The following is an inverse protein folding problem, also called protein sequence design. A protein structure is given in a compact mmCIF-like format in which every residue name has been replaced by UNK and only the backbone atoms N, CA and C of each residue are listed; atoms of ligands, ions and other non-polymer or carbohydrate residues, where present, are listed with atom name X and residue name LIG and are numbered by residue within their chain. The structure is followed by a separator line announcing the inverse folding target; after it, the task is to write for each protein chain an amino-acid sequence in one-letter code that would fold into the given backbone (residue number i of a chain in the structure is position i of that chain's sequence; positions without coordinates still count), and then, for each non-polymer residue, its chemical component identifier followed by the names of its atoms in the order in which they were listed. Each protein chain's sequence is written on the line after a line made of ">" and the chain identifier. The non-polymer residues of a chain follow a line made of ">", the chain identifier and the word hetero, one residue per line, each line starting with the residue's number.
data_IF_593339737180
#
_entry.id   IF_593339737180
#
_cell.length_a   1.000
_cell.length_b   1.000
_cell.length_c   1.000
_cell.angle_alpha   90.00
_cell.angle_beta   90.00
_cell.angle_gamma   90.00
#
_symmetry.space_group_name_H-M   'P 1'
#
loop_
_entity.id
_entity.type
_entity.pdbx_description
1 polymer ?
#
# COMPACT_ATOMS: atom_id res chain seq x y z
N UNK A 1 -20.56 10.09 14.73
CA UNK A 1 -20.95 8.79 14.86
C UNK A 1 -19.71 8.28 14.94
N UNK A 2 -20.31 7.21 15.40
CA UNK A 2 -19.10 6.23 16.65
C UNK A 2 -18.18 5.58 15.86
N UNK A 3 -16.76 4.90 16.55
CA UNK A 3 -15.96 4.39 15.03
C UNK A 3 -16.38 3.23 14.72
N UNK A 4 -16.24 2.96 13.74
CA UNK A 4 -16.15 1.76 12.92
C UNK A 4 -14.93 1.58 12.34
N UNK A 5 -14.47 -0.23 12.45
CA UNK A 5 -12.92 -0.81 12.36
C UNK A 5 -13.13 -1.70 10.95
N UNK A 6 -12.58 -2.40 10.65
CA UNK A 6 -12.31 -3.25 9.47
C UNK A 6 -10.93 -4.07 9.78
N UNK A 7 -10.64 -5.12 10.56
CA UNK A 7 -9.51 -5.59 10.69
C UNK A 7 -8.70 -5.10 11.78
N UNK A 8 -7.55 -4.28 11.33
CA UNK A 8 -6.51 -3.26 11.75
C UNK A 8 -6.74 -2.29 11.63
N UNK A 9 -7.45 -1.70 10.70
CA UNK A 9 -7.98 -0.38 10.44
C UNK A 9 -9.26 0.15 11.17
N UNK A 10 -9.23 1.84 11.56
CA UNK A 10 -10.13 2.51 12.49
C UNK A 10 -10.71 3.48 11.88
N UNK A 11 -12.09 4.10 11.58
CA UNK A 11 -12.12 5.65 11.26
C UNK A 11 -11.52 6.47 11.56
N UNK A 12 -11.19 6.15 12.91
CA UNK A 12 -10.13 7.57 13.83
C UNK A 12 -9.17 7.61 13.42
N UNK A 13 -8.37 6.14 12.60
CA UNK A 13 -6.91 6.77 12.30
C UNK A 13 -6.81 7.16 11.08
N UNK A 14 -5.47 8.40 10.94
CA UNK A 14 -5.36 9.11 9.52
C UNK A 14 -4.79 7.90 8.74
N UNK A 15 -5.07 8.26 7.70
CA UNK A 15 -4.41 6.83 6.47
C UNK A 15 -3.99 7.06 6.06
N UNK A 16 -2.68 6.70 5.28
CA UNK A 16 -2.06 7.09 3.61
C UNK A 16 -2.00 5.50 3.32
N UNK A 17 -2.47 5.38 2.11
CA UNK A 17 -2.67 4.07 1.13
C UNK A 17 -1.40 4.12 0.09
N UNK A 18 -0.66 3.92 0.35
CA UNK A 18 0.56 3.97 -1.19
C UNK A 18 0.63 2.97 -2.09
N UNK A 19 0.76 3.50 -3.76
CA UNK A 19 0.93 2.37 -4.67
C UNK A 19 -0.83 2.07 -5.09
N UNK A 20 -1.84 2.37 -4.69
CA UNK A 20 -2.73 2.12 -4.90
C UNK A 20 -2.93 1.85 -6.72
N UNK A 21 -3.30 0.42 -7.06
CA UNK A 21 -3.40 0.23 -8.24
C UNK A 21 -4.80 0.38 -8.62
N UNK A 22 -6.30 -0.09 -8.77
CA UNK A 22 -7.28 0.18 -8.80
C UNK A 22 -8.32 1.10 -8.23
N UNK A 23 -7.34 1.43 -6.92
CA UNK A 23 -7.81 2.35 -5.60
C UNK A 23 -8.98 0.66 -5.03
N UNK A 24 -9.27 -0.29 -5.45
CA UNK A 24 -10.31 -1.15 -4.57
C UNK A 24 -10.24 -1.38 -3.14
N UNK A 25 -9.08 -1.17 -2.65
CA UNK A 25 -8.59 -1.20 -1.23
C UNK A 25 -9.05 -0.16 -0.53
N UNK A 26 -8.60 1.31 -0.63
CA UNK A 26 -9.23 2.32 -0.44
C UNK A 26 -10.62 2.49 -0.71
N UNK A 27 -10.96 2.07 -1.59
CA UNK A 27 -12.64 1.74 -1.06
C UNK A 27 -13.14 0.91 -0.49
N UNK A 28 -12.70 -0.30 -0.08
CA UNK A 28 -13.43 -1.04 0.46
C UNK A 28 -13.49 -0.36 2.31
N UNK A 29 -11.87 0.13 2.40
CA UNK A 29 -11.78 0.80 3.92
C UNK A 29 -13.16 1.83 4.30
N UNK A 30 -12.97 2.60 3.00
CA UNK A 30 -13.88 3.98 2.93
C UNK A 30 -15.69 3.43 3.14
N UNK A 31 -15.81 2.33 2.60
CA UNK A 31 -17.24 2.01 2.19
C UNK A 31 -17.14 1.27 4.02
N UNK A 32 -16.46 0.69 4.03
CA UNK A 32 -16.59 -0.29 5.86
C UNK A 32 -16.26 1.33 7.05
N UNK A 33 -16.16 2.45 6.81
CA UNK A 33 -15.98 3.04 7.75
C UNK A 33 -17.05 3.96 6.92
N UNK A 34 -17.47 4.38 5.64
CA UNK A 34 -19.06 4.81 5.71
C UNK A 34 -18.35 6.37 5.51
N UNK A 35 -17.08 6.71 5.76
CA UNK A 35 -16.65 7.68 5.28
C UNK A 35 -15.41 7.48 4.85
N UNK A 36 -14.32 8.22 3.73
CA UNK A 36 -13.28 8.45 3.40
C UNK A 36 -12.11 9.25 3.97
N UNK A 37 -12.67 10.18 4.64
CA UNK A 37 -12.51 11.66 5.06
C UNK A 37 -10.92 11.58 6.26
N UNK A 38 -10.96 10.28 6.45
CA UNK A 38 -9.59 9.91 7.46
C UNK A 38 -8.72 9.45 6.26
N UNK A 39 -9.02 9.10 4.69
CA UNK A 39 -7.61 8.29 3.84
C UNK A 39 -7.43 9.42 3.34
N UNK A 40 -6.26 9.37 2.69
CA UNK A 40 -5.37 9.97 1.52
C UNK A 40 -4.84 8.48 0.46
N UNK A 41 -5.33 8.27 -0.20
CA UNK A 41 -4.98 7.34 -1.46
C UNK A 41 -3.99 7.93 -2.63
N UNK A 42 -2.88 7.24 -2.76
CA UNK A 42 -1.59 8.02 -3.66
C UNK A 42 -1.97 6.26 -4.84
N UNK A 43 -1.26 7.10 -5.67
CA UNK A 43 -0.96 5.88 -6.90
C UNK A 43 0.37 6.56 -7.45
N UNK A 44 1.31 6.05 -8.19
CA UNK A 44 2.38 5.97 -8.73
C UNK A 44 2.07 6.56 -10.68
N UNK A 45 1.19 6.17 -10.70
CA UNK A 45 0.14 6.60 -12.35
C UNK A 45 0.08 7.54 -12.44
N UNK A 46 0.63 8.64 -13.02
CA UNK A 46 -0.77 9.50 -13.43
C UNK A 46 -2.16 9.39 -13.23
N UNK A 47 -2.98 10.17 -13.46
CA UNK A 47 -5.01 10.09 -13.56
C UNK A 47 -4.85 9.24 -14.80
N UNK A 48 -4.44 9.99 -15.96
CA UNK A 48 -4.25 9.43 -17.38
C UNK A 48 -3.85 8.29 -17.62
N UNK A 49 -3.17 7.61 -16.92
CA UNK A 49 -2.30 6.40 -17.09
C UNK A 49 -2.68 4.99 -16.61
N UNK A 50 -3.18 5.87 -15.03
CA UNK A 50 -4.17 4.90 -14.47
C UNK A 50 -5.71 4.52 -15.02
N UNK A 51 -6.10 5.54 -15.84
CA UNK A 51 -7.71 5.26 -16.75
C UNK A 51 -7.29 4.36 -17.89
N UNK A 52 -5.82 4.18 -18.21
CA UNK A 52 -5.36 3.38 -19.40
C UNK A 52 -5.13 2.07 -19.16
N UNK A 53 -4.66 2.05 -17.95
CA UNK A 53 -4.28 1.25 -17.26
C UNK A 53 -5.20 -0.05 -16.64
N UNK A 54 -6.11 0.44 -16.17
CA UNK A 54 -7.08 0.02 -14.83
C UNK A 54 -8.84 0.12 -15.18
N UNK A 55 -9.77 -0.96 -15.19
CA UNK A 55 -10.48 -0.92 -16.34
C UNK A 55 -12.04 0.31 -15.30
N UNK A 56 -11.27 -0.20 -14.09
CA UNK A 56 -12.27 0.26 -12.78
C UNK A 56 -11.36 1.03 -12.03
N UNK A 57 -10.60 1.80 -12.02
CA UNK A 57 -9.59 2.87 -11.43
C UNK A 57 -10.48 3.87 -10.87
N UNK A 58 -11.28 4.70 -12.41
CA UNK A 58 -11.63 5.75 -12.32
C UNK A 58 -12.74 6.01 -11.66
N UNK A 59 -13.80 4.52 -11.53
CA UNK A 59 -15.32 4.04 -10.81
C UNK A 59 -14.70 3.96 -9.54
N UNK A 60 -13.95 3.13 -8.70
CA UNK A 60 -13.08 3.73 -7.30
C UNK A 60 -13.24 5.13 -6.96
N UNK A 61 -12.20 5.93 -7.74
CA UNK A 61 -11.84 7.04 -7.32
C UNK A 61 -13.27 8.04 -7.63
N UNK A 62 -13.68 7.62 -8.29
CA UNK A 62 -15.07 8.60 -8.30
C UNK A 62 -15.63 8.61 -6.57
N UNK A 63 -16.52 7.52 -6.36
CA UNK A 63 -16.86 6.72 -5.12
C UNK A 63 -16.30 7.20 -3.88
N UNK A 64 -14.69 7.13 -4.13
CA UNK A 64 -13.62 7.48 -3.03
C UNK A 64 -13.86 9.39 -2.57
N UNK A 65 -13.44 9.73 -3.91
CA UNK A 65 -13.96 11.03 -4.10
C UNK A 65 -15.48 11.46 -3.30
N UNK A 66 -16.29 10.84 -3.70
CA UNK A 66 -17.47 11.30 -2.70
C UNK A 66 -18.16 11.02 -1.28
N UNK A 67 -16.82 10.06 -1.37
CA UNK A 67 -16.96 9.73 0.32
C UNK A 67 -15.72 10.67 1.00
N UNK A 68 -15.19 11.69 0.53
CA UNK A 68 -14.53 12.70 1.28
C UNK A 68 -13.17 11.80 1.31
N UNK A 69 -12.52 10.80 0.28
CA UNK A 69 -10.89 10.72 0.59
C UNK A 69 -9.98 11.30 -0.44
N UNK A 70 -9.21 11.98 0.33
CA UNK A 70 -7.76 12.54 -0.85
C UNK A 70 -7.59 11.88 -1.42
N UNK A 71 -7.76 11.86 -2.81
CA UNK A 71 -6.88 11.18 -3.87
C UNK A 71 -5.82 11.80 -4.31
N UNK A 72 -4.59 11.37 -4.65
CA UNK A 72 -2.86 11.74 -4.88
C UNK A 72 -2.58 11.04 -5.65
N UNK A 73 -1.92 11.96 -6.95
CA UNK A 73 -1.40 11.11 -8.32
C UNK A 73 -0.07 11.04 -8.13
N UNK A 74 0.65 10.23 -8.68
CA UNK A 74 2.07 11.05 -9.08
C UNK A 74 3.18 10.56 -7.64
N UNK A 75 2.79 9.92 -6.71
CA UNK A 75 3.42 9.58 -5.39
C UNK A 75 4.12 8.06 -5.74
N UNK A 76 5.51 8.49 -5.56
CA UNK A 76 6.67 7.80 -5.57
C UNK A 76 6.73 7.23 -3.82
N UNK A 77 6.50 5.89 -3.89
CA UNK A 77 7.06 5.34 -2.59
C UNK A 77 8.39 5.56 -1.91
N UNK A 78 9.53 6.03 -2.69
CA UNK A 78 10.60 6.09 -2.69
C UNK A 78 10.91 7.60 -2.10
N UNK A 79 9.79 8.30 -2.19
CA UNK A 79 9.82 9.96 -2.13
C UNK A 79 9.08 10.49 -1.84
N UNK A 80 8.21 9.73 -1.07
CA UNK A 80 6.86 10.27 -0.80
C UNK A 80 6.25 11.42 0.66
N UNK A 81 7.76 11.26 1.38
CA UNK A 81 7.81 12.44 2.58
C UNK A 81 8.22 13.75 2.00
N UNK A 82 8.44 13.52 0.45
CA UNK A 82 9.22 15.10 0.03
C UNK A 82 8.20 15.25 -1.01
N UNK A 83 6.63 14.89 -1.34
CA UNK A 83 5.85 15.40 -1.88
C UNK A 83 4.98 16.23 -1.38
N UNK A 84 4.84 17.31 -2.48
CA UNK A 84 4.32 18.89 -1.70
C UNK A 84 3.03 18.71 -1.18
N UNK A 85 2.14 17.86 -1.48
CA UNK A 85 1.07 17.22 -0.94
C UNK A 85 0.72 16.70 0.22
N UNK A 86 1.98 16.04 0.87
CA UNK A 86 2.45 15.17 1.58
C UNK A 86 3.16 15.67 2.79
N UNK A 87 3.69 16.50 1.75
CA UNK A 87 5.18 17.22 2.90
C UNK A 87 4.18 17.82 4.28
N UNK A 88 5.16 17.49 5.57
CA UNK A 88 4.41 17.41 6.86
C UNK A 88 3.09 17.34 7.39
N UNK A 89 3.01 15.99 6.53
CA UNK A 89 2.06 15.02 7.22
C UNK A 89 2.09 14.24 8.03
N UNK A 90 1.49 13.96 8.83
CA UNK A 90 1.93 12.66 9.88
C UNK A 90 0.46 11.25 9.62
N UNK A 91 0.97 10.07 9.91
CA UNK A 91 -0.28 9.34 9.68
C UNK A 91 -0.16 8.23 11.09
N UNK A 92 -1.26 7.77 11.54
CA UNK A 92 -1.46 6.81 12.03
C UNK A 92 -1.64 5.36 11.24
N UNK A 93 -2.15 5.46 9.95
CA UNK A 93 -1.37 3.83 9.16
C UNK A 93 -0.91 4.07 7.92
N UNK A 94 0.40 3.91 7.45
CA UNK A 94 0.84 3.87 6.54
C UNK A 94 1.24 2.79 5.85
N UNK A 95 0.51 2.39 4.89
CA UNK A 95 -0.03 1.01 3.91
C UNK A 95 0.86 1.04 2.23
N UNK A 96 1.79 -0.08 2.72
CA UNK A 96 1.53 -0.20 1.07
C UNK A 96 1.66 -1.91 0.39
N UNK A 97 0.57 -2.15 -0.09
CA UNK A 97 -0.06 -3.67 0.05
C UNK A 97 0.70 -4.38 -1.10
N UNK A 98 1.68 -5.37 -1.21
CA UNK A 98 2.17 -5.81 -2.41
C UNK A 98 2.97 -5.15 -3.45
N UNK A 99 3.92 -4.65 -2.65
CA UNK A 99 5.06 -3.83 -3.40
C UNK A 99 5.75 -4.43 -4.33
N UNK A 100 5.99 -3.91 -5.53
CA UNK A 100 6.39 -4.40 -6.91
C UNK A 100 7.10 -3.00 -7.46
N UNK A 101 8.36 -3.85 -7.70
CA UNK A 101 9.67 -3.07 -8.51
C UNK A 101 9.37 -3.13 -9.72
N UNK A 102 7.86 -3.10 -10.56
CA UNK A 102 7.91 -3.47 -12.08
C UNK A 102 8.51 -4.23 -12.13
N UNK A 103 7.97 -5.27 -13.72
CA UNK A 103 8.50 -6.40 -14.21
C UNK A 103 9.96 -6.37 -15.02
N UNK A 104 10.71 -7.35 -15.54
CA UNK A 104 11.88 -7.05 -15.78
C UNK A 104 11.99 -8.01 -17.11
N UNK A 105 12.71 -8.56 -17.55
CA UNK A 105 12.74 -9.59 -18.84
C UNK A 105 13.80 -10.91 -17.51
N UNK A 106 13.51 -10.53 -16.70
CA UNK A 106 14.35 -11.64 -15.97
C UNK A 106 13.41 -12.07 -14.96
N UNK A 107 13.18 -13.10 -14.64
CA UNK A 107 12.31 -13.83 -13.31
C UNK A 107 12.49 -13.01 -11.96
N UNK A 108 11.30 -13.55 -11.52
CA UNK A 108 11.12 -13.24 -9.64
C UNK A 108 11.91 -13.15 -8.94
N UNK A 109 12.36 -14.92 -8.89
CA UNK A 109 13.50 -15.47 -8.58
C UNK A 109 14.54 -14.97 -8.32
N UNK A 110 15.57 -14.13 -9.19
CA UNK A 110 16.44 -13.71 -9.85
C UNK A 110 17.30 -12.66 -8.95
N UNK A 111 18.21 -12.87 -8.50
CA UNK A 111 19.09 -12.11 -7.27
C UNK A 111 18.97 -10.37 -8.17
N UNK A 112 19.28 -10.08 -9.06
CA UNK A 112 18.69 -8.51 -9.50
C UNK A 112 17.17 -7.93 -9.17
N UNK A 113 16.39 -9.08 -9.21
CA UNK A 113 14.91 -8.76 -9.27
C UNK A 113 14.49 -8.73 -8.15
N UNK A 114 15.23 -9.44 -6.96
CA UNK A 114 15.32 -9.29 -5.50
C UNK A 114 15.52 -8.23 -5.02
N UNK A 115 17.09 -8.02 -5.69
CA UNK A 115 17.48 -6.35 -5.40
C UNK A 115 16.81 -4.96 -5.34
N UNK A 116 16.11 -5.36 -6.44
CA UNK A 116 15.19 -4.21 -7.00
C UNK A 116 13.97 -3.74 -5.87
N UNK A 117 13.75 -4.93 -5.78
CA UNK A 117 11.83 -5.08 -4.67
C UNK A 117 12.62 -5.03 -3.56
N UNK A 118 13.82 -5.19 -2.59
CA UNK A 118 14.29 -4.89 -1.54
C UNK A 118 14.17 -3.18 -1.18
N UNK A 119 15.26 -2.81 -2.55
CA UNK A 119 15.36 -0.77 -2.46
C UNK A 119 13.82 -0.32 -2.52
N UNK A 120 12.84 -1.05 -2.81
CA UNK A 120 11.57 -0.35 -3.18
C UNK A 120 10.83 -0.55 -2.02
N UNK A 121 11.01 -1.56 -1.33
CA UNK A 121 10.52 -1.86 -0.21
C UNK A 121 11.36 -0.23 1.54
N UNK A 122 12.87 -1.17 1.23
CA UNK A 122 13.71 0.06 1.88
C UNK A 122 13.00 0.93 2.13
N UNK A 123 13.18 2.05 0.97
CA UNK A 123 12.94 3.35 0.40
C UNK A 123 11.40 3.88 1.09
N UNK A 124 10.74 2.93 0.98
CA UNK A 124 9.11 2.89 1.19
C UNK A 124 9.02 3.28 2.85
N UNK A 125 9.81 2.08 3.66
CA UNK A 125 10.13 1.89 4.84
C UNK A 125 10.83 2.90 5.55
N UNK A 126 12.00 3.53 5.06
CA UNK A 126 12.52 5.29 5.24
C UNK A 126 11.33 5.87 5.26
N UNK A 127 11.25 6.52 4.10
CA UNK A 127 9.74 7.71 4.11
C UNK A 127 8.51 7.44 5.05
N UNK A 128 8.18 6.20 5.46
CA UNK A 128 7.48 6.05 6.32
C UNK A 128 7.22 6.59 7.49
N UNK A 129 8.58 5.75 7.75
CA UNK A 129 8.95 5.90 9.47
C UNK A 129 8.59 7.37 9.84
N UNK A 130 9.54 8.72 8.42
CA UNK A 130 9.59 10.06 8.91
C UNK A 130 8.36 10.38 8.77
N UNK A 131 7.41 10.34 8.70
CA UNK A 131 5.65 10.18 8.31
C UNK A 131 4.24 9.47 9.43
N UNK A 132 5.04 8.91 10.06
CA UNK A 132 4.03 8.37 11.31
C UNK A 132 3.82 9.57 12.41
N UNK A 133 2.65 9.46 12.90
CA UNK A 133 2.26 10.09 14.33
C UNK A 133 3.00 9.20 15.50
N UNK A 134 3.05 9.85 16.74
CA UNK A 134 4.08 8.67 17.54
C UNK A 134 3.14 7.50 18.23
N UNK A 135 2.36 7.28 17.85
CA UNK A 135 1.37 5.92 17.58
C UNK A 135 1.50 5.33 16.72
N UNK A 136 2.16 5.82 15.49
CA UNK A 136 1.67 5.32 14.04
C UNK A 136 2.52 3.89 13.70
N UNK A 137 1.88 3.24 12.72
CA UNK A 137 2.34 2.13 12.38
C UNK A 137 2.51 2.39 10.44
N UNK A 138 3.72 1.29 10.10
CA UNK A 138 3.73 1.42 8.92
C UNK A 138 3.44 -0.34 8.36
N UNK A 139 2.11 -0.52 8.17
CA UNK A 139 1.49 -1.71 6.94
C UNK A 139 2.37 -2.13 5.93
N UNK A 140 3.27 -3.64 5.46
CA UNK A 140 3.67 -3.91 4.53
C UNK A 140 2.35 -5.22 4.75
N UNK A 141 1.52 -5.33 3.39
CA UNK A 141 1.09 -6.72 2.69
C UNK A 141 2.21 -7.78 1.92
N UNK A 142 2.49 -8.52 2.32
CA UNK A 142 3.44 -9.52 0.91
C UNK A 142 3.43 -11.20 1.30
N UNK A 143 3.65 -11.36 0.48
CA UNK A 143 3.82 -12.83 0.21
C UNK A 143 4.88 -13.31 1.58
N UNK A 144 4.78 -14.96 1.78
CA UNK A 144 5.55 -15.20 3.01
C UNK A 144 6.45 -16.53 2.34
N UNK A 145 6.27 -17.25 1.00
CA UNK A 145 6.99 -18.17 0.46
C UNK A 145 7.93 -17.64 -0.88
N UNK A 146 8.87 -18.21 -0.68
CA UNK A 146 9.15 -18.09 -2.20
C UNK A 146 9.04 -18.06 -3.49
N UNK A 147 9.58 -17.08 -4.29
CA UNK A 147 10.61 -16.00 -4.00
C UNK A 147 10.71 -14.83 -3.28
N UNK A 148 9.54 -14.62 -3.02
CA UNK A 148 9.13 -13.61 -1.99
C UNK A 148 9.72 -13.32 -0.22
N UNK A 149 9.99 -14.68 0.19
CA UNK A 149 10.79 -15.06 1.49
C UNK A 149 12.05 -14.09 1.52
N UNK A 150 12.61 -14.16 0.39
CA UNK A 150 13.61 -13.58 -0.20
C UNK A 150 13.94 -12.52 0.30
N UNK A 151 13.55 -11.83 -0.10
CA UNK A 151 13.14 -10.12 0.31
C UNK A 151 13.09 -9.73 2.05
N UNK A 152 13.33 -10.34 2.58
CA UNK A 152 13.72 -10.57 4.00
C UNK A 152 13.02 -8.63 4.64
N UNK A 153 11.66 -8.68 4.70
CA UNK A 153 11.42 -7.30 5.22
C UNK A 153 11.11 -7.11 6.14
N UNK A 154 11.64 -8.07 7.18
CA UNK A 154 11.42 -7.74 8.49
C UNK A 154 13.01 -6.72 8.95
N UNK A 155 14.19 -7.51 8.05
CA UNK A 155 15.52 -6.95 8.43
C UNK A 155 15.56 -5.36 7.72
N UNK A 156 14.91 -5.26 6.11
CA UNK A 156 14.84 -3.38 5.77
C UNK A 156 13.79 -2.69 7.06
N UNK A 157 13.05 -3.34 7.49
CA UNK A 157 12.23 -2.32 8.45
C UNK A 157 13.25 -2.39 9.37
N UNK A 158 14.42 -3.29 10.14
CA UNK A 158 14.58 -2.92 11.22
C UNK A 158 16.36 -1.91 10.94
N UNK A 159 16.29 -1.93 9.31
CA UNK A 159 18.14 -1.36 9.24
C UNK A 159 17.15 0.13 8.45
N UNK A 160 15.56 0.10 8.80
CA UNK A 160 14.91 1.77 8.35
C UNK A 160 14.31 2.34 9.87
N UNK A 161 15.16 1.48 10.79
CA UNK A 161 14.65 2.31 12.69
C UNK A 161 13.42 1.94 12.88
N UNK A 162 12.67 0.65 12.52
CA UNK A 162 11.33 0.18 12.82
C UNK A 162 11.51 -1.08 13.48
N UNK A 163 10.75 -1.43 14.38
CA UNK A 163 10.49 -2.77 15.09
C UNK A 163 9.48 -3.33 14.69
N UNK A 164 9.79 -4.42 14.37
CA UNK A 164 8.46 -5.57 14.06
C UNK A 164 7.10 -5.69 15.26
N UNK A 165 6.06 -5.43 15.20
CA UNK A 165 5.06 -5.23 16.39
C UNK A 165 4.61 -6.88 16.05
N UNK A 166 4.04 -7.43 14.91
CA UNK A 166 3.21 -8.22 14.49
C UNK A 166 2.94 -8.80 13.27
N UNK A 167 3.00 -9.90 12.41
CA UNK A 167 2.66 -10.33 11.48
C UNK A 167 1.05 -11.02 11.84
N UNK A 168 0.04 -10.61 10.94
CA UNK A 168 -1.10 -11.15 10.71
C UNK A 168 -1.53 -11.53 9.01
N UNK A 169 -1.57 -13.22 9.29
CA UNK A 169 -2.25 -13.66 7.90
C UNK A 169 -3.41 -12.65 7.45
N UNK A 170 -3.08 -13.26 5.92
CA UNK A 170 -3.70 -12.14 5.28
C UNK A 170 -4.35 -12.92 4.15
N UNK A 171 -6.22 -12.70 4.63
CA UNK A 171 -7.01 -12.80 3.61
C UNK A 171 -7.71 -11.91 2.80
N UNK A 172 -8.17 -12.33 1.69
CA UNK A 172 -8.53 -11.01 0.37
C UNK A 172 -10.23 -11.47 0.85
N UNK A 173 -10.57 -12.22 1.36
CA UNK A 173 -12.04 -12.30 1.50
C UNK A 173 -12.69 -11.23 2.85
N UNK A 174 -12.08 -10.82 3.49
CA UNK A 174 -12.00 -10.05 4.50
C UNK A 174 -12.06 -8.80 4.25
N UNK A 175 -12.05 -8.38 2.98
CA UNK A 175 -11.68 -7.28 2.29
C UNK A 175 -12.43 -7.17 1.83
N UNK A 176 -13.99 -6.70 1.32
CA UNK A 176 -14.73 -6.80 0.43
C UNK A 176 -14.41 -6.12 -0.73
N UNK A 177 -14.63 -6.17 -2.10
CA UNK A 177 -14.90 -5.39 -3.29
C UNK A 177 -13.25 -5.00 -3.70
N UNK A 178 -12.18 -5.36 -2.59
CA UNK A 178 -10.49 -5.66 -2.80
C UNK A 178 -10.34 -5.95 -3.73
N UNK A 179 -9.99 -5.66 -5.34
CA UNK A 179 -9.02 -6.15 -6.00
C UNK A 179 -7.51 -6.42 -6.37
N UNK A 180 -6.73 -7.17 -6.21
CA UNK A 180 -4.71 -6.61 -6.11
C UNK A 180 -4.70 -6.90 -7.43
N UNK A 181 -3.83 -5.79 -7.89
CA UNK A 181 -4.00 -5.75 -9.06
C UNK A 181 -1.98 -5.42 -9.51
N UNK A 182 -1.66 -6.60 -10.73
CA UNK A 182 -0.32 -6.73 -11.05
C UNK A 182 0.10 -4.85 -11.23
N UNK A 183 -0.01 -4.37 -11.80
CA UNK A 183 0.35 -2.86 -11.74
C UNK A 183 1.53 -2.67 -12.71
N UNK A 184 1.99 -3.54 -13.04
CA UNK A 184 2.89 -3.21 -14.37
C UNK A 184 2.69 -4.09 -15.78
N UNK A 185 3.02 -3.51 -16.72
CA UNK A 185 3.12 -4.43 -17.68
C UNK A 185 2.42 -4.24 -18.76
N UNK A 186 1.69 -5.36 -20.06
CA UNK A 186 0.75 -5.76 -20.61
C UNK A 186 -0.17 -6.17 -19.82
N UNK A 187 0.06 -6.99 -18.64
CA UNK A 187 -1.29 -7.43 -17.60
C UNK A 187 -1.04 -6.88 -16.69
N UNK A 188 -1.20 -5.32 -16.23
CA UNK A 188 -1.22 -4.38 -15.04
C UNK A 188 -2.27 -4.49 -14.45
N UNK A 189 -3.62 -5.07 -15.35
CA UNK A 189 -5.08 -4.94 -14.94
C UNK A 189 -5.17 -5.81 -14.27
N UNK A 190 -4.65 -7.31 -14.48
CA UNK A 190 -4.82 -8.32 -14.28
C UNK A 190 -4.76 -9.04 -12.44
N UNK A 191 -4.98 -9.74 -11.79
CA UNK A 191 -4.79 -9.92 -10.58
C UNK A 191 -4.02 -10.89 -10.52
N UNK A 192 -3.11 -11.44 -9.40
CA UNK A 192 -2.45 -12.30 -9.20
C UNK A 192 -2.80 -12.89 -8.03
N UNK A 193 -2.13 -14.53 -7.66
CA UNK A 193 -2.54 -15.05 -6.32
C UNK A 193 -1.58 -14.29 -5.40
N UNK A 194 -2.58 -14.75 -4.28
CA UNK A 194 -1.87 -13.73 -3.43
C UNK A 194 -1.59 -14.94 -2.21
N UNK A 195 -1.80 -16.22 -2.42
CA UNK A 195 -0.89 -16.98 -1.75
C UNK A 195 -0.92 -16.92 -0.16
N UNK A 196 -0.11 -17.58 0.28
CA UNK A 196 0.76 -17.60 1.69
C UNK A 196 0.79 -16.05 1.48
N UNK A 197 -0.02 -15.21 2.65
CA UNK A 197 0.51 -13.85 2.94
C UNK A 197 0.25 -12.99 4.06
N UNK A 198 1.10 -11.97 4.72
CA UNK A 198 0.28 -11.80 5.63
C UNK A 198 0.90 -9.68 5.36
N UNK A 199 0.26 -9.18 6.63
CA UNK A 199 0.09 -7.76 7.07
C UNK A 199 1.30 -7.89 7.93
N UNK A 200 2.53 -7.34 7.73
CA UNK A 200 4.01 -6.97 8.53
C UNK A 200 3.31 -5.96 9.22
N UNK A 201 3.31 -5.67 10.39
CA UNK A 201 2.99 -4.50 11.16
C UNK A 201 4.47 -3.50 11.92
N UNK A 202 5.03 -2.55 11.32
CA UNK A 202 5.76 -1.95 12.46
C UNK A 202 5.57 -0.76 13.05
N UNK A 203 6.40 -0.44 13.98
CA UNK A 203 6.62 0.58 14.37
C UNK A 203 7.93 1.59 14.84
N UNK A 204 8.37 2.85 15.27
CA UNK A 204 9.49 3.20 15.97
C UNK A 204 9.55 3.04 17.44
#
# INVERSE_FOLDING_TARGET
>A
MGERRIKHYSSNHKILLVGEGDFSFSKCLASAFGTGANITATSLDTKEWLQRKHRHAMVNVKELENLGCTIIHGVSARSMKDHPQLQSKYFDRIVFNFPHSGFSHRAEYSNHMIKRHRKLVWAFLINASEMLTTKGQVHVRHKTTYPYSEWHIEELAEEAGLRLLKKSPFDINEFDGYVNKKGDGSKCDKSFPVGNSCTYKFAL
#
